data_IF_209704399922
#
_entry.id   IF_209704399922
#
_cell.length_a   1.000
_cell.length_b   1.000
_cell.length_c   1.000
_cell.angle_alpha   90.00
_cell.angle_beta   90.00
_cell.angle_gamma   90.00
#
_symmetry.space_group_name_H-M   'P 1'
#
loop_
_entity.id
_entity.type
_entity.pdbx_description
1 polymer ?
#
# COMPACT_ATOMS: atom_id res chain seq x y z
N UNK A 1 17.97 -9.63 -2.94
CA UNK A 1 18.21 -9.43 -2.43
C UNK A 1 19.15 -8.29 -1.43
N UNK A 2 19.73 -9.00 -0.50
CA UNK A 2 20.69 -7.83 0.50
C UNK A 2 21.54 -6.94 -0.61
N UNK A 3 22.58 -7.98 -0.87
CA UNK A 3 23.66 -7.51 -2.27
C UNK A 3 23.06 -6.54 -2.74
N UNK A 4 21.92 -6.38 -3.59
CA UNK A 4 20.99 -5.03 -4.44
C UNK A 4 20.92 -3.83 -3.62
N UNK A 5 21.01 -3.92 -1.78
CA UNK A 5 20.08 -2.58 -1.08
C UNK A 5 18.14 -3.32 -0.70
N UNK A 6 18.19 -4.71 -1.08
CA UNK A 6 16.79 -5.14 -0.65
C UNK A 6 16.59 -5.38 0.87
N UNK A 7 16.27 -4.78 1.36
CA UNK A 7 15.83 -5.18 2.98
C UNK A 7 14.16 -5.25 2.98
N UNK A 8 13.88 -6.01 4.26
CA UNK A 8 12.19 -6.26 4.26
C UNK A 8 11.50 -5.07 4.25
N UNK A 9 10.33 -4.54 4.47
CA UNK A 9 9.62 -3.63 4.52
C UNK A 9 9.50 -2.87 3.47
N UNK A 10 10.30 -3.19 2.40
CA UNK A 10 10.71 -1.96 0.94
C UNK A 10 8.97 -2.89 0.33
N UNK A 11 8.85 -1.12 -0.51
CA UNK A 11 7.26 -1.37 -1.19
C UNK A 11 7.78 -2.06 -2.30
N UNK A 12 6.99 -3.06 -3.38
CA UNK A 12 7.34 -3.59 -4.14
C UNK A 12 5.93 -3.24 -5.36
N UNK A 13 6.32 -2.63 -6.21
CA UNK A 13 5.68 -1.83 -7.06
C UNK A 13 5.66 -2.35 -9.06
N UNK A 14 4.61 -2.42 -9.48
CA UNK A 14 5.37 -2.72 -11.36
C UNK A 14 4.36 -1.78 -12.51
N UNK A 15 4.74 -2.24 -13.56
CA UNK A 15 3.92 -0.68 -14.16
C UNK A 15 2.56 -0.33 -13.99
N UNK A 16 1.98 -2.04 -13.37
CA UNK A 16 0.27 -1.07 -12.93
C UNK A 16 0.14 -0.62 -11.92
N UNK A 17 1.01 -1.12 -10.98
CA UNK A 17 1.02 -0.09 -9.63
C UNK A 17 0.99 -1.19 -8.35
N UNK A 18 1.29 -0.55 -7.15
CA UNK A 18 1.67 -1.62 -6.01
C UNK A 18 0.91 -3.57 -6.10
N UNK A 19 2.58 -3.92 -5.82
CA UNK A 19 2.37 -5.58 -5.67
C UNK A 19 2.51 -5.42 -4.67
N UNK A 20 3.06 -5.34 -3.92
CA UNK A 20 3.28 -5.65 -1.92
C UNK A 20 4.72 -5.20 -1.71
N UNK A 21 4.99 -5.68 -0.31
CA UNK A 21 5.81 -5.62 0.33
C UNK A 21 6.77 -6.98 0.91
N UNK A 22 8.35 -6.58 0.63
CA UNK A 22 9.20 -7.14 1.07
C UNK A 22 9.05 -7.87 2.47
N UNK A 23 8.82 -9.24 2.32
CA UNK A 23 8.90 -10.16 3.49
C UNK A 23 10.52 -10.42 4.41
N UNK A 24 10.68 -11.04 3.20
CA UNK A 24 12.05 -11.60 4.07
C UNK A 24 13.36 -11.44 3.09
N UNK A 25 14.74 -11.37 3.16
CA UNK A 25 15.69 -11.11 2.36
C UNK A 25 16.72 -12.18 2.88
N UNK A 26 17.58 -12.32 1.91
CA UNK A 26 18.86 -13.35 1.70
C UNK A 26 19.79 -12.67 1.10
N UNK A 27 21.14 -12.80 0.92
CA UNK A 27 22.02 -12.21 0.43
C UNK A 27 21.95 -11.80 -0.92
N UNK A 28 21.20 -12.52 -2.09
CA UNK A 28 20.53 -13.13 -3.05
C UNK A 28 19.32 -13.02 -3.68
N UNK A 29 17.94 -13.24 -2.60
CA UNK A 29 17.01 -13.57 -2.78
C UNK A 29 16.28 -12.30 -1.76
N UNK A 30 14.63 -12.53 -2.18
CA UNK A 30 13.61 -11.85 -1.57
C UNK A 30 12.32 -12.63 -1.89
N UNK A 31 11.78 -12.83 -0.13
CA UNK A 31 10.42 -13.02 -0.08
C UNK A 31 9.15 -12.01 -0.60
N UNK A 32 8.59 -11.95 -1.41
CA UNK A 32 7.35 -10.58 -1.19
C UNK A 32 6.59 -11.57 -0.91
N UNK A 33 5.83 -10.40 0.11
CA UNK A 33 4.41 -10.47 0.74
C UNK A 33 3.28 -9.79 0.16
N UNK A 34 3.08 -10.01 -1.13
CA UNK A 34 1.55 -9.59 -2.36
C UNK A 34 0.46 -8.79 -1.14
N UNK A 35 -0.38 -7.60 -1.85
CA UNK A 35 -1.37 -7.49 -1.16
C UNK A 35 -2.36 -8.67 -1.62
N UNK A 36 -2.57 -9.52 -2.26
CA UNK A 36 -3.40 -10.40 -2.06
C UNK A 36 -2.81 -11.22 -0.76
N UNK A 37 -2.40 -11.20 -0.01
CA UNK A 37 -2.33 -11.66 1.52
C UNK A 37 -3.12 -11.11 2.17
N UNK A 38 -3.89 -12.03 2.88
CA UNK A 38 -5.09 -11.71 3.85
C UNK A 38 -4.69 -10.72 5.52
N UNK A 39 -3.12 -11.00 5.78
CA UNK A 39 -2.28 -10.10 6.44
C UNK A 39 -1.58 -8.85 5.89
N UNK A 40 -1.32 -8.82 4.64
CA UNK A 40 -0.77 -8.04 4.05
C UNK A 40 -1.59 -6.06 4.46
N UNK A 41 -1.58 -5.53 4.65
CA UNK A 41 -2.02 -4.05 5.11
C UNK A 41 -1.33 -2.70 4.97
N UNK A 42 -2.01 -2.37 3.94
CA UNK A 42 -1.62 -0.76 2.94
C UNK A 42 -2.21 -0.13 3.58
N UNK A 43 -1.34 1.14 4.25
CA UNK A 43 -2.52 2.64 4.18
C UNK A 43 -2.90 3.31 2.66
N UNK A 44 -3.62 3.81 2.18
CA UNK A 44 -4.20 3.83 0.99
C UNK A 44 -4.91 5.35 1.02
N UNK A 45 -5.04 5.89 0.00
CA UNK A 45 -6.67 6.50 -0.17
C UNK A 45 -7.17 7.31 -1.60
N UNK A 46 -8.13 7.36 -1.72
CA UNK A 46 -9.19 7.81 -2.78
C UNK A 46 -8.33 9.06 -3.49
N UNK A 47 -7.73 9.09 -4.29
CA UNK A 47 -7.30 10.17 -5.28
C UNK A 47 -7.81 11.27 -5.40
N UNK A 48 -7.47 12.53 -4.98
CA UNK A 48 -8.04 13.75 -4.57
C UNK A 48 -8.30 13.49 -3.26
N UNK A 49 -8.76 13.01 -2.06
CA UNK A 49 -9.60 13.09 -1.15
C UNK A 49 -7.77 12.68 0.21
N UNK A 50 -8.62 13.44 1.16
CA UNK A 50 -7.71 13.69 2.25
C UNK A 50 -7.78 12.30 3.26
N UNK A 51 -8.55 11.84 3.45
CA UNK A 51 -9.00 10.56 3.72
C UNK A 51 -8.37 9.43 3.50
N UNK A 52 -7.90 8.48 4.58
CA UNK A 52 -7.37 7.58 4.40
C UNK A 52 -7.62 6.45 5.34
N UNK A 53 -7.66 5.21 4.44
CA UNK A 53 -7.84 3.91 4.47
C UNK A 53 -6.66 2.92 4.73
N UNK A 54 -7.18 1.51 4.58
CA UNK A 54 -6.77 0.54 4.96
C UNK A 54 -7.31 -0.56 3.61
N UNK A 55 -6.15 -1.02 2.71
CA UNK A 55 -6.50 -2.01 2.16
C UNK A 55 -6.60 -3.12 2.51
N UNK A 56 -7.58 -4.04 2.26
CA UNK A 56 -7.44 -5.94 3.05
C UNK A 56 -7.77 -6.26 1.46
N UNK A 57 -7.51 -7.77 1.78
CA UNK A 57 -7.68 -8.59 0.43
C UNK A 57 -8.57 -9.85 1.67
N UNK A 58 -9.59 -10.41 0.66
CA UNK A 58 -10.01 -11.78 0.84
C UNK A 58 -9.77 -12.50 0.15
N UNK A 59 -9.70 -14.00 0.62
CA UNK A 59 -9.18 -15.42 -0.21
C UNK A 59 -10.15 -15.84 -1.30
N UNK A 60 -9.64 -16.04 -2.22
CA UNK A 60 -10.40 -16.02 -3.57
C UNK A 60 -11.25 -14.97 -4.56
N UNK A 61 -10.35 -13.67 -4.63
CA UNK A 61 -10.81 -13.12 -5.61
C UNK A 61 -9.57 -12.50 -6.22
N UNK A 62 -8.80 -12.72 -6.75
CA UNK A 62 -7.42 -12.84 -7.22
C UNK A 62 -7.05 -11.20 -7.90
N UNK A 63 -8.25 -10.22 -8.55
CA UNK A 63 -8.36 -8.51 -8.41
C UNK A 63 -8.68 -7.71 -7.91
N UNK A 64 -9.20 -8.40 -6.64
CA UNK A 64 -10.40 -7.24 -5.76
C UNK A 64 -9.79 -7.59 -4.53
N UNK A 65 -10.02 -6.00 -4.26
CA UNK A 65 -9.19 -5.92 -2.64
C UNK A 65 -10.87 -5.08 -2.13
N UNK A 66 -10.31 -5.13 -0.62
CA UNK A 66 -11.23 -4.03 -0.19
C UNK A 66 -10.77 -2.47 0.62
N UNK A 67 -10.64 -1.50 0.61
CA UNK A 67 -10.47 -0.16 0.97
C UNK A 67 -12.03 0.09 2.89
N UNK A 68 -11.28 -0.16 3.61
CA UNK A 68 -11.89 0.02 4.90
C UNK A 68 -11.10 1.77 5.60
N UNK A 69 -12.03 1.99 6.58
CA UNK A 69 -11.91 2.88 7.40
C UNK A 69 -12.02 4.22 6.53
N UNK A 70 -12.97 4.28 5.56
CA UNK A 70 -12.96 5.39 4.83
C UNK A 70 -14.36 6.11 5.46
N UNK A 71 -14.35 7.56 6.26
CA UNK A 71 -15.87 7.52 6.72
C UNK A 71 -16.71 8.10 6.22
N UNK A 72 -18.00 8.03 6.77
CA UNK A 72 -19.20 8.15 5.74
C UNK A 72 -19.62 9.53 4.84
N UNK A 73 -18.94 10.28 5.72
CA UNK A 73 -19.17 11.83 5.20
C UNK A 73 -18.11 11.78 4.66
N UNK A 74 -17.14 11.02 3.71
CA UNK A 74 -15.86 11.04 2.68
C UNK A 74 -16.66 11.52 1.17
N UNK A 75 -16.62 11.84 0.22
CA UNK A 75 -16.65 11.68 -1.04
C UNK A 75 -16.19 10.86 -1.54
N UNK A 76 -16.88 9.68 -2.15
CA UNK A 76 -16.37 8.61 -2.51
C UNK A 76 -17.32 8.19 -3.74
N UNK A 77 -16.40 8.14 -5.15
CA UNK A 77 -17.65 7.91 -6.35
C UNK A 77 -17.20 6.40 -7.07
N UNK A 78 -17.67 6.16 -8.06
CA UNK A 78 -17.28 5.17 -8.51
C UNK A 78 -16.46 5.40 -9.92
N UNK A 79 -15.56 4.10 -10.05
CA UNK A 79 -14.54 4.23 -10.59
C UNK A 79 -13.53 5.55 -10.30
N UNK A 80 -13.56 5.85 -8.92
CA UNK A 80 -11.93 7.06 -8.06
C UNK A 80 -10.73 6.11 -8.06
N UNK A 81 -9.56 6.28 -8.46
CA UNK A 81 -8.55 5.54 -8.02
C UNK A 81 -8.12 5.64 -6.28
N UNK A 82 -7.56 4.73 -6.30
CA UNK A 82 -7.51 4.18 -5.00
C UNK A 82 -5.67 4.43 -5.19
N UNK A 83 -4.77 4.82 -4.10
CA UNK A 83 -3.64 5.01 -4.43
C UNK A 83 -3.08 5.14 -2.77
N UNK A 84 -1.65 4.88 -3.36
CA UNK A 84 -1.02 4.84 -1.77
C UNK A 84 -0.64 6.40 -1.03
N UNK A 85 -0.80 6.42 0.15
CA UNK A 85 -1.34 7.64 0.55
C UNK A 85 0.19 8.20 1.20
N UNK A 86 1.26 7.74 1.26
CA UNK A 86 2.56 8.13 1.60
C UNK A 86 3.10 8.05 3.19
N UNK A 87 1.85 7.49 3.68
CA UNK A 87 1.79 7.54 5.37
C UNK A 87 3.21 6.91 5.86
N UNK A 88 3.21 5.58 5.19
CA UNK A 88 3.93 4.99 5.52
C UNK A 88 5.25 5.07 5.11
N UNK A 89 6.52 4.47 5.54
CA UNK A 89 7.74 5.32 4.94
C UNK A 89 7.68 3.96 3.45
N UNK A 90 6.72 3.06 3.59
CA UNK A 90 6.85 1.66 2.57
C UNK A 90 6.87 2.36 1.10
N UNK A 91 5.67 3.13 0.83
CA UNK A 91 5.65 3.82 -0.72
C UNK A 91 5.45 5.08 0.26
N UNK A 92 5.75 5.60 -1.66
CA UNK A 92 5.84 6.82 -1.54
C UNK A 92 3.92 7.55 -1.98
N UNK A 93 3.60 8.57 -1.69
CA UNK A 93 2.22 8.78 -2.03
C UNK A 93 1.94 8.82 -3.83
N UNK A 94 1.05 8.44 -3.91
CA UNK A 94 0.47 8.44 -5.23
C UNK A 94 0.55 7.37 -6.02
N UNK A 95 1.07 6.08 -5.73
CA UNK A 95 0.86 4.96 -6.36
C UNK A 95 -0.23 4.26 -6.58
N UNK A 96 -0.67 4.24 -7.84
CA UNK A 96 -1.63 3.27 -8.21
C UNK A 96 -2.10 1.76 -7.63
N UNK A 97 -3.09 1.89 -7.08
CA UNK A 97 -3.63 0.19 -6.17
C UNK A 97 -4.93 -0.06 -7.43
N UNK A 98 -5.49 0.87 -7.25
CA UNK A 98 -6.91 0.21 -7.90
C UNK A 98 -8.15 1.00 -8.00
N UNK A 99 -9.06 0.75 -8.45
CA UNK A 99 -10.14 1.46 -8.54
C UNK A 99 -11.65 1.14 -8.28
N UNK A 100 -12.43 2.12 -7.71
CA UNK A 100 -13.28 1.67 -6.78
C UNK A 100 -15.03 0.64 -8.08
N UNK A 101 -14.89 0.40 -7.65
CA UNK A 101 -15.65 -0.93 -8.05
C UNK A 101 -17.59 -0.94 -7.63
N UNK A 102 -17.25 -0.69 -6.11
CA UNK A 102 -18.69 -0.81 -4.89
C UNK A 102 -18.48 -0.08 -3.82
N UNK A 103 -19.83 0.32 -3.59
CA UNK A 103 -19.49 1.33 -2.18
C UNK A 103 -20.44 0.74 -1.59
N UNK A 104 -19.93 0.15 -0.40
CA UNK A 104 -21.30 0.05 0.66
C UNK A 104 -20.83 0.28 2.31
N UNK A 105 -22.29 0.00 3.42
CA UNK A 105 -21.69 -0.01 4.53
C UNK A 105 -20.85 -0.50 5.34
N UNK A 106 -19.86 -0.09 5.90
CA UNK A 106 -19.29 -1.12 6.63
C UNK A 106 -19.75 -1.45 8.21
N UNK A 107 -19.90 -2.82 8.64
CA UNK A 107 -20.70 -3.37 9.57
C UNK A 107 -21.02 -2.15 10.81
N UNK A 108 -19.72 -1.75 10.69
CA UNK A 108 -19.62 -0.11 12.58
C UNK A 108 -20.45 0.15 12.72
N UNK A 109 -20.94 0.70 11.46
CA UNK A 109 -22.06 2.00 10.98
C UNK A 109 -21.44 3.09 10.72
N UNK A 110 -20.34 3.42 10.65
CA UNK A 110 -19.76 4.75 10.56
C UNK A 110 -18.84 5.09 9.43
N UNK A 111 -18.50 3.94 8.97
CA UNK A 111 -17.22 4.03 7.54
C UNK A 111 -17.79 2.98 6.47
N UNK A 112 -17.16 3.34 5.48
CA UNK A 112 -17.42 2.89 4.00
C UNK A 112 -16.96 1.16 4.18
N UNK A 113 -17.21 0.42 3.49
CA UNK A 113 -16.28 -0.40 3.15
C UNK A 113 -16.64 -0.22 1.44
N UNK A 114 -15.10 -0.29 0.87
CA UNK A 114 -15.14 0.06 -0.49
C UNK A 114 -14.62 -1.45 -1.65
N UNK A 115 -15.34 -1.79 -2.53
CA UNK A 115 -14.94 -3.14 -3.20
C UNK A 115 -14.24 -2.44 -4.38
N UNK A 116 -12.59 -2.79 -4.19
CA UNK A 116 -11.92 -2.36 -5.87
C UNK A 116 -11.40 -3.30 -6.21
N UNK A 117 -11.58 -2.97 -7.95
CA UNK A 117 -11.00 -3.98 -9.06
C UNK A 117 -9.20 -3.28 -8.96
N UNK A 118 -8.48 -4.45 -8.60
CA UNK A 118 -6.79 -3.77 -8.63
C UNK A 118 -6.02 -3.87 -9.56
N UNK A 119 -5.36 -2.83 -10.22
CA UNK A 119 -4.56 -2.63 -11.47
C UNK A 119 -3.90 -3.55 -11.99
N UNK A 120 -3.00 -3.80 -10.38
CA UNK A 120 -2.02 -5.23 -10.92
C UNK A 120 -2.50 -6.21 -11.26
N UNK A 121 -2.19 -7.03 -12.55
CA UNK A 121 -2.72 -7.95 -13.08
C UNK A 121 -1.57 -9.59 -12.39
N UNK A 122 -1.94 -9.85 -11.37
CA UNK A 122 -1.32 -10.72 -10.58
C UNK A 122 -1.01 -11.99 -11.76
N UNK A 123 -1.92 -12.58 -12.55
CA UNK A 123 -2.19 -13.70 -13.00
C UNK A 123 -0.86 -13.69 -14.57
N UNK A 124 -0.20 -12.45 -14.52
CA UNK A 124 0.76 -12.37 -15.93
C UNK A 124 1.82 -11.56 -15.25
N UNK A 125 2.09 -11.27 -14.01
CA UNK A 125 2.74 -10.33 -13.39
C UNK A 125 4.44 -11.44 -13.47
N UNK A 126 5.04 -10.49 -13.83
CA UNK A 126 6.88 -10.95 -14.60
C UNK A 126 7.60 -10.27 -14.01
N UNK A 127 7.80 -8.90 -14.38
CA UNK A 127 8.83 -8.29 -13.50
C UNK A 127 8.39 -6.91 -12.40
N UNK A 128 8.86 -7.01 -11.24
CA UNK A 128 8.80 -6.36 -10.29
C UNK A 128 10.11 -5.49 -10.12
N UNK A 129 9.76 -4.37 -9.23
CA UNK A 129 10.98 -3.18 -9.23
C UNK A 129 10.58 -3.09 -7.58
N UNK A 130 11.27 -2.61 -6.64
CA UNK A 130 11.89 -2.78 -5.23
C UNK A 130 12.00 -1.51 -5.46
N UNK A 131 10.82 -0.68 -4.19
CA UNK A 131 11.42 0.62 -3.72
C UNK A 131 12.27 1.13 -2.67
N UNK A 132 13.17 1.81 -2.66
CA UNK A 132 14.63 1.64 -2.30
C UNK A 132 13.97 3.39 -1.98
N UNK A 133 13.87 3.47 -0.18
CA UNK A 133 12.98 5.14 0.22
C UNK A 133 14.51 5.65 0.83
N UNK A 134 15.20 6.51 0.07
CA UNK A 134 16.43 6.82 0.79
C UNK A 134 16.14 8.29 1.48
N UNK A 135 14.40 8.80 1.20
CA UNK A 135 13.65 9.80 2.37
C UNK A 135 13.54 9.64 3.53
N UNK A 136 13.55 8.04 3.09
CA UNK A 136 13.23 7.44 4.60
C UNK A 136 14.58 7.25 5.66
N UNK A 137 15.01 7.17 5.29
CA UNK A 137 16.41 6.62 5.99
C UNK A 137 16.93 8.04 6.36
N UNK A 138 16.68 9.04 5.71
CA UNK A 138 17.33 10.64 6.25
C UNK A 138 16.40 11.37 6.52
N UNK A 139 15.29 11.13 6.84
CA UNK A 139 14.22 11.52 7.45
C UNK A 139 14.42 10.96 9.26
N UNK A 140 14.92 9.73 9.09
CA UNK A 140 14.93 8.82 10.52
C UNK A 140 16.49 9.34 11.46
N UNK A 141 17.60 9.82 10.38
CA UNK A 141 18.78 10.35 10.79
C UNK A 141 18.27 11.61 11.49
N UNK A 142 17.46 12.31 10.98
CA UNK A 142 17.29 13.66 11.62
C UNK A 142 16.56 13.57 12.53
N UNK A 143 15.22 12.96 12.65
CA UNK A 143 14.72 12.45 13.82
C UNK A 143 15.74 11.89 15.22
N UNK A 144 16.72 10.87 15.09
CA UNK A 144 17.58 10.96 15.21
C UNK A 144 18.22 11.46 16.13
N UNK A 145 18.89 12.80 15.49
CA UNK A 145 19.72 13.33 15.86
C UNK A 145 18.67 14.77 16.36
N UNK A 146 17.63 15.30 15.80
CA UNK A 146 16.78 16.45 17.10
C UNK A 146 16.63 15.59 18.21
N UNK A 147 16.71 14.47 18.56
CA UNK A 147 16.57 13.63 20.19
C UNK A 147 17.30 13.85 20.55
N UNK A 148 18.44 13.58 19.96
CA UNK A 148 20.16 13.78 21.08
C UNK A 148 20.04 15.37 21.28
N UNK A 149 19.87 16.52 20.27
CA UNK A 149 20.15 17.89 20.98
C UNK A 149 19.08 18.14 21.68
N UNK A 150 17.77 17.04 22.15
CA UNK A 150 16.98 17.32 23.03
C UNK A 150 17.72 16.73 24.64
N UNK A 151 18.62 16.04 25.03
CA UNK A 151 19.39 15.63 25.61
C UNK A 151 20.49 16.32 26.24
#
# INVERSE_FOLDING_TARGET
>A
GEADGVKPEMGVVCSQGVVGIVYMTSQHYSIIMPILNVNSKISCRLRHSEHFGSLIWERGQDNIAYVTNIPRHAEVTLKDTVETNGYSDIFPSGIPIGKVQRISDSPDGISYLIRITLFTDFATLRNVSVITNYQSEERQQLEQQAQQEKQ
#
